data_IF_949488445165
#
_entry.id   IF_949488445165
#
_cell.length_a   1.000
_cell.length_b   1.000
_cell.length_c   1.000
_cell.angle_alpha   90.00
_cell.angle_beta   90.00
_cell.angle_gamma   90.00
#
_symmetry.space_group_name_H-M   'P 1'
#
loop_
_entity.id
_entity.type
_entity.pdbx_description
1 polymer ?
#
# COMPACT_ATOMS: atom_id res chain seq x y z
N UNK A 1 -20.17 -10.59 22.73
CA UNK A 1 -18.85 -9.78 21.95
C UNK A 1 -18.67 -9.61 20.82
N UNK A 2 -18.16 -8.47 20.41
CA UNK A 2 -18.14 -7.45 18.80
C UNK A 2 -16.83 -8.16 18.51
N UNK A 3 -16.97 -8.41 16.66
CA UNK A 3 -15.61 -8.62 15.92
C UNK A 3 -14.67 -7.76 15.91
N UNK A 4 -13.83 -7.72 16.01
CA UNK A 4 -12.70 -6.58 16.21
C UNK A 4 -12.05 -6.11 14.42
N UNK A 5 -12.26 -5.48 13.98
CA UNK A 5 -11.79 -5.07 12.33
C UNK A 5 -11.60 -4.11 12.51
N UNK A 6 -10.04 -4.12 11.78
CA UNK A 6 -9.09 -3.11 11.09
C UNK A 6 -9.36 -2.29 10.10
N UNK A 7 -9.61 -1.71 9.25
CA UNK A 7 -9.83 -1.26 8.18
C UNK A 7 -8.58 0.09 7.39
N UNK A 8 -8.00 0.10 6.69
CA UNK A 8 -7.03 1.00 6.12
C UNK A 8 -8.30 2.61 5.99
N UNK A 9 -7.69 3.61 6.70
CA UNK A 9 -7.76 4.97 6.45
C UNK A 9 -7.53 5.51 5.69
N UNK A 10 -7.68 5.39 3.91
CA UNK A 10 -7.45 6.31 2.53
C UNK A 10 -9.20 6.48 2.28
N UNK A 11 -9.06 7.28 1.79
CA UNK A 11 -10.29 7.74 0.72
C UNK A 11 -10.42 6.44 -0.16
N UNK A 12 -9.68 5.43 -0.87
CA UNK A 12 -10.06 4.58 -1.51
C UNK A 12 -11.22 3.48 -0.76
N UNK A 13 -10.89 3.26 0.52
CA UNK A 13 -11.63 2.59 1.54
C UNK A 13 -12.98 2.91 1.66
N UNK A 14 -13.25 4.42 1.44
CA UNK A 14 -14.60 5.37 1.87
C UNK A 14 -15.92 4.25 1.24
N UNK A 15 -15.99 3.34 -0.07
CA UNK A 15 -16.76 2.76 0.07
C UNK A 15 -17.33 1.67 0.19
N UNK A 16 -16.33 1.03 1.18
CA UNK A 16 -16.55 -0.22 2.14
C UNK A 16 -16.72 0.33 3.36
N UNK A 17 -16.93 1.72 3.84
CA UNK A 17 -17.08 1.84 5.44
C UNK A 17 -18.66 2.80 5.01
N UNK A 18 -18.70 3.04 3.53
CA UNK A 18 -20.33 3.15 3.80
C UNK A 18 -20.98 2.13 3.85
N UNK A 19 -20.43 1.29 2.58
CA UNK A 19 -21.70 -0.21 2.90
C UNK A 19 -21.65 -1.23 4.31
N UNK A 20 -20.61 -0.64 4.72
CA UNK A 20 -20.35 -1.05 6.50
C UNK A 20 -21.50 -0.73 7.26
N UNK A 21 -21.93 1.09 7.44
CA UNK A 21 -22.39 1.79 7.83
C UNK A 21 -24.29 1.37 7.46
N UNK A 22 -24.02 1.46 6.25
CA UNK A 22 -25.56 1.03 5.59
C UNK A 22 -26.12 -0.34 5.77
N UNK A 23 -25.26 -1.18 6.01
CA UNK A 23 -25.48 -2.52 6.18
C UNK A 23 -26.07 -3.18 7.26
N UNK A 24 -25.65 -1.59 8.71
CA UNK A 24 -26.10 -2.00 10.18
C UNK A 24 -25.02 -2.81 10.77
N UNK A 25 -24.10 -3.48 9.78
CA UNK A 25 -22.76 -4.32 9.85
C UNK A 25 -21.97 -3.54 11.15
N UNK A 26 -22.03 -1.81 11.41
CA UNK A 26 -21.29 -1.40 12.48
C UNK A 26 -21.61 -1.55 13.87
N UNK A 27 -23.17 -2.12 14.16
CA UNK A 27 -23.41 -2.54 15.19
C UNK A 27 -22.71 -3.88 16.01
N UNK A 28 -22.36 -4.25 15.44
CA UNK A 28 -22.13 -5.84 15.33
C UNK A 28 -20.84 -5.88 15.54
N UNK A 29 -19.69 -4.91 14.59
CA UNK A 29 -18.44 -5.05 14.82
C UNK A 29 -18.05 -3.93 15.96
N UNK A 30 -16.27 -3.91 16.02
CA UNK A 30 -15.87 -3.54 16.54
C UNK A 30 -14.30 -2.58 15.83
N UNK A 31 -14.85 -1.49 15.06
CA UNK A 31 -13.86 -1.33 13.74
C UNK A 31 -12.96 -0.44 13.88
N UNK A 32 -11.54 -0.32 13.80
CA UNK A 32 -10.90 0.60 13.93
C UNK A 32 -10.21 1.05 12.55
N UNK A 33 -9.96 2.52 12.32
CA UNK A 33 -9.15 3.12 11.40
C UNK A 33 -7.92 3.22 11.26
N UNK A 34 -7.42 2.65 10.16
CA UNK A 34 -5.76 2.67 10.15
C UNK A 34 -4.77 3.03 9.35
N UNK A 35 -3.63 3.16 9.28
CA UNK A 35 -3.02 3.17 8.06
C UNK A 35 -2.20 1.69 7.93
N UNK A 36 -2.57 1.29 6.64
CA UNK A 36 -2.53 -0.25 5.87
C UNK A 36 -1.21 -1.11 7.12
N UNK A 37 0.11 -0.11 7.04
CA UNK A 37 1.07 -0.90 8.18
C UNK A 37 0.53 -1.25 9.55
N UNK A 38 -0.32 -0.57 10.54
CA UNK A 38 -1.33 -0.60 11.88
C UNK A 38 -2.51 -2.25 11.38
N UNK A 39 -2.69 -1.69 10.31
CA UNK A 39 -3.66 -2.63 10.32
C UNK A 39 -2.82 -4.27 10.31
N UNK A 40 -1.92 -4.18 9.15
CA UNK A 40 -1.10 -5.69 9.15
C UNK A 40 -0.27 -5.71 10.97
N UNK A 41 0.17 -4.95 11.40
CA UNK A 41 0.72 -5.32 12.87
C UNK A 41 -0.70 -5.90 13.86
N UNK A 42 -1.67 -5.30 13.60
CA UNK A 42 -2.60 -5.50 14.33
C UNK A 42 -3.13 -6.73 14.21
N UNK A 43 -3.29 -7.51 12.70
CA UNK A 43 -3.63 -8.86 12.75
C UNK A 43 -2.40 -9.69 12.70
N UNK A 44 -1.21 -9.61 12.43
CA UNK A 44 0.23 -10.34 12.93
C UNK A 44 -0.15 -10.75 13.94
N UNK A 45 -0.53 -9.95 15.29
CA UNK A 45 -0.37 -10.12 16.62
C UNK A 45 -1.94 -10.47 17.65
N UNK A 46 -2.46 -11.06 16.37
CA UNK A 46 -3.54 -11.11 17.03
C UNK A 46 -4.68 -10.31 18.06
N UNK A 47 -4.50 -9.24 17.95
CA UNK A 47 -4.99 -7.90 18.41
C UNK A 47 -6.67 -7.60 17.32
N UNK A 48 -6.95 -8.08 16.73
CA UNK A 48 -8.10 -7.92 16.04
C UNK A 48 -8.35 -9.52 15.31
N UNK A 49 -10.00 -9.57 14.88
CA UNK A 49 -10.30 -10.94 14.17
C UNK A 49 -10.12 -10.67 12.77
N UNK A 50 -10.28 -9.56 12.29
CA UNK A 50 -10.95 -9.41 10.62
C UNK A 50 -9.51 -8.11 10.18
N UNK A 51 -8.97 -7.96 9.06
CA UNK A 51 -8.76 -6.50 8.67
C UNK A 51 -8.48 -6.43 6.91
N UNK A 52 -9.21 -5.48 6.42
CA UNK A 52 -8.28 -5.16 5.44
C UNK A 52 -6.93 -4.73 5.05
N UNK A 53 -6.10 -5.74 4.88
CA UNK A 53 -4.72 -5.82 5.01
C UNK A 53 -3.83 -5.90 4.05
N UNK A 54 -2.38 -5.18 3.64
CA UNK A 54 -1.77 -5.24 2.70
C UNK A 54 -1.30 -6.74 2.71
N UNK A 55 -1.98 -7.22 1.05
CA UNK A 55 -1.31 -8.63 0.76
C UNK A 55 0.17 -8.91 0.99
N UNK A 56 1.04 -8.16 0.86
CA UNK A 56 2.43 -8.52 1.41
C UNK A 56 2.49 -9.32 2.46
N UNK A 57 1.25 -9.42 3.45
CA UNK A 57 1.67 -10.05 5.30
C UNK A 57 1.09 -11.30 4.88
N UNK A 58 0.56 -11.75 3.77
CA UNK A 58 -0.25 -12.89 3.90
C UNK A 58 0.36 -14.02 4.20
N UNK A 59 1.89 -14.12 3.53
CA UNK A 59 3.06 -15.20 3.96
C UNK A 59 2.96 -15.49 5.09
N UNK A 60 3.24 -14.35 6.19
CA UNK A 60 3.78 -14.11 7.57
C UNK A 60 2.64 -14.41 8.59
N UNK A 61 1.43 -14.77 7.84
CA UNK A 61 0.25 -15.17 9.13
C UNK A 61 0.47 -16.71 9.22
N UNK A 62 -0.01 -17.40 10.30
CA UNK A 62 0.13 -18.66 10.38
C UNK A 62 -1.14 -19.27 10.22
N UNK A 63 -2.11 -18.67 10.00
CA UNK A 63 -3.42 -19.46 9.07
C UNK A 63 -3.93 -18.01 8.72
N UNK A 64 -4.99 -17.92 7.66
CA UNK A 64 -5.54 -17.11 7.06
C UNK A 64 -6.66 -17.47 5.76
N UNK A 65 -7.79 -16.50 6.04
CA UNK A 65 -8.55 -16.73 5.30
C UNK A 65 -8.88 -15.94 4.22
N UNK A 66 -9.11 -15.18 2.86
CA UNK A 66 -9.45 -14.61 1.73
C UNK A 66 -10.90 -14.57 2.08
N UNK A 67 -11.63 -13.53 3.23
CA UNK A 67 -13.26 -13.76 3.40
C UNK A 67 -14.18 -12.78 1.93
N UNK A 68 -13.43 -12.59 1.41
CA UNK A 68 -14.60 -11.77 0.28
C UNK A 68 -13.73 -11.78 -0.96
N UNK A 69 -15.02 -11.71 -2.29
CA UNK A 69 -14.52 -11.04 -3.58
C UNK A 69 -14.15 -9.91 -3.86
N UNK A 70 -14.15 -8.90 -2.60
CA UNK A 70 -13.86 -7.48 -2.64
C UNK A 70 -12.65 -7.29 -2.14
N UNK A 71 -12.04 -6.71 -3.02
CA UNK A 71 -10.41 -5.94 -2.51
C UNK A 71 -9.95 -4.01 -2.76
N UNK A 72 -8.96 -3.94 -2.43
CA UNK A 72 -8.20 -2.77 -2.67
C UNK A 72 -7.09 -3.21 -4.20
N UNK A 73 -7.44 -3.19 -5.04
CA UNK A 73 -6.97 -3.46 -6.05
C UNK A 73 -6.73 -2.73 -7.73
N UNK A 74 -6.14 -2.68 -8.65
CA UNK A 74 -5.89 -2.20 -9.91
C UNK A 74 -5.79 -3.21 -11.20
N UNK A 75 -6.25 -2.36 -12.07
CA UNK A 75 -5.97 -2.77 -13.33
C UNK A 75 -5.76 -1.42 -14.43
N UNK A 76 -4.84 -1.16 -14.31
CA UNK A 76 -3.97 -0.07 -14.64
C UNK A 76 -3.15 0.70 -13.75
N UNK A 77 -2.95 2.11 -13.93
CA UNK A 77 -2.31 3.10 -13.36
C UNK A 77 -3.36 3.68 -11.98
N UNK A 78 -3.24 3.84 -10.93
CA UNK A 78 -4.12 4.43 -9.71
C UNK A 78 -3.87 5.26 -8.96
N UNK A 79 -3.01 6.40 -9.59
CA UNK A 79 -2.43 7.63 -9.19
C UNK A 79 -1.38 7.56 -7.49
N UNK A 80 -2.06 6.74 -7.02
CA UNK A 80 -2.15 6.91 -5.25
C UNK A 80 -0.95 5.69 -5.02
N UNK A 81 -0.86 5.00 -5.87
CA UNK A 81 0.55 4.48 -5.48
C UNK A 81 1.78 4.32 -6.52
N UNK A 82 2.84 5.76 -5.95
CA UNK A 82 3.61 5.41 -6.97
C UNK A 82 4.72 5.68 -6.42
N UNK A 83 6.58 5.56 -7.61
CA UNK A 83 7.55 6.36 -7.09
C UNK A 83 8.12 7.54 -7.38
N UNK A 84 7.84 8.60 -6.68
CA UNK A 84 8.25 9.80 -7.04
C UNK A 84 9.58 9.84 -6.94
N UNK A 85 10.21 10.92 -8.48
CA UNK A 85 11.76 10.99 -7.97
C UNK A 85 12.49 12.50 -8.72
N UNK A 86 13.53 13.00 -8.95
CA UNK A 86 13.38 14.19 -9.40
C UNK A 86 14.56 13.83 -11.00
N UNK A 87 15.10 12.23 -10.54
CA UNK A 87 16.09 11.79 -11.87
C UNK A 87 14.99 10.96 -12.18
N UNK A 88 15.89 10.33 -13.44
CA UNK A 88 15.07 9.05 -14.31
C UNK A 88 15.58 8.20 -13.79
N UNK A 89 14.68 6.93 -13.61
CA UNK A 89 14.58 5.64 -12.93
C UNK A 89 16.42 4.86 -12.77
N UNK A 90 17.18 4.85 -13.68
CA UNK A 90 18.74 5.10 -14.13
C UNK A 90 19.39 5.57 -13.02
N UNK A 91 18.74 6.50 -12.84
CA UNK A 91 19.86 7.35 -12.20
C UNK A 91 19.21 7.66 -10.43
N UNK A 92 18.55 7.03 -10.22
CA UNK A 92 17.62 6.62 -8.64
C UNK A 92 19.17 5.95 -7.80
N UNK A 93 19.45 6.44 -6.99
CA UNK A 93 20.37 5.47 -5.86
C UNK A 93 19.95 4.81 -4.32
N UNK A 94 18.57 5.96 -4.10
CA UNK A 94 17.86 5.49 -2.69
C UNK A 94 16.45 5.30 -3.40
N UNK A 95 16.53 5.05 -2.24
CA UNK A 95 14.70 4.93 -2.03
C UNK A 95 13.98 4.67 -0.81
N UNK A 96 13.42 5.65 -0.92
CA UNK A 96 12.82 5.66 0.40
C UNK A 96 11.00 4.94 0.75
N UNK A 97 11.41 3.87 1.65
CA UNK A 97 10.64 2.59 1.79
C UNK A 97 8.86 3.34 3.07
N UNK A 98 8.33 3.69 2.45
CA UNK A 98 7.27 4.04 3.08
C UNK A 98 6.76 3.30 3.88
N UNK A 99 6.81 4.11 5.25
CA UNK A 99 6.36 3.63 6.45
C UNK A 99 4.80 2.70 6.73
N UNK A 100 3.71 3.48 5.64
CA UNK A 100 2.64 2.93 5.98
C UNK A 100 2.11 2.45 4.81
N UNK A 101 2.94 1.58 4.01
CA UNK A 101 3.18 0.05 3.12
C UNK A 101 3.44 -0.69 3.66
N UNK A 102 2.76 -2.19 3.23
CA UNK A 102 4.02 -3.38 2.89
C UNK A 102 4.04 -3.68 1.79
N UNK A 103 2.67 -3.77 1.07
CA UNK A 103 2.66 -4.50 -0.44
C UNK A 103 3.05 -3.66 -1.37
N UNK A 104 3.33 -1.83 -1.61
CA UNK A 104 3.91 -1.25 -2.35
C UNK A 104 5.42 -1.06 -2.03
N UNK A 105 5.73 -1.41 -0.88
CA UNK A 105 7.41 -1.47 -0.93
C UNK A 105 8.41 -2.75 -1.44
N UNK A 106 6.84 -3.92 -1.16
CA UNK A 106 7.94 -4.81 -1.75
C UNK A 106 7.26 -5.15 -3.36
N UNK A 107 6.43 -4.28 -3.62
CA UNK A 107 6.22 -4.18 -4.87
C UNK A 107 7.28 -3.75 -5.75
N UNK A 108 7.89 -2.44 -5.38
CA UNK A 108 8.50 -1.41 -5.51
C UNK A 108 9.95 -2.00 -5.82
N UNK A 109 10.46 -3.10 -4.81
CA UNK A 109 11.59 -3.74 -4.71
C UNK A 109 11.57 -4.88 -5.73
N UNK A 110 10.74 -4.97 -5.99
CA UNK A 110 9.81 -6.40 -7.27
C UNK A 110 10.31 -5.89 -8.46
N UNK A 111 9.73 -4.91 -8.79
CA UNK A 111 9.95 -4.37 -10.35
C UNK A 111 11.54 -3.68 -10.15
N UNK A 112 12.14 -3.00 -9.41
CA UNK A 112 13.32 -2.81 -9.57
C UNK A 112 14.31 -3.95 -9.85
N UNK A 113 13.98 -5.16 -8.75
CA UNK A 113 15.21 -6.10 -9.39
C UNK A 113 14.54 -6.83 -10.65
N UNK A 114 13.57 -6.95 -10.70
CA UNK A 114 12.75 -8.08 -12.08
C UNK A 114 12.36 -6.94 -12.98
N UNK A 115 12.21 -6.10 -13.03
CA UNK A 115 11.77 -5.40 -14.26
C UNK A 115 12.47 -4.15 -15.02
N UNK A 116 12.47 -3.02 -13.94
CA UNK A 116 13.66 -2.16 -14.16
C UNK A 116 15.28 -2.19 -13.97
N UNK A 117 15.64 -3.58 -13.32
CA UNK A 117 16.65 -3.99 -13.70
C UNK A 117 17.77 -2.73 -12.64
N UNK A 118 17.30 -2.27 -11.78
CA UNK A 118 17.82 -0.96 -11.15
C UNK A 118 18.27 -1.51 -9.49
N UNK A 119 19.22 -1.31 -9.14
CA UNK A 119 19.87 -1.38 -7.95
C UNK A 119 20.12 -0.52 -6.93
N UNK A 120 18.76 0.08 -6.21
CA UNK A 120 19.02 1.20 -5.10
C UNK A 120 19.47 0.78 -3.95
N UNK A 121 19.72 2.07 -2.69
CA UNK A 121 19.63 1.44 -1.96
C UNK A 121 18.45 2.11 -0.89
N UNK A 122 18.32 0.52 -0.03
CA UNK A 122 16.75 1.00 0.69
C UNK A 122 16.95 1.96 1.83
N UNK A 123 16.10 2.55 1.70
CA UNK A 123 15.97 3.14 2.98
C UNK A 123 14.55 3.73 3.95
N UNK A 124 14.24 2.89 4.96
CA UNK A 124 13.19 2.41 5.81
C UNK A 124 12.97 4.39 5.80
N UNK A 125 11.51 5.00 5.27
CA UNK A 125 10.82 6.00 5.66
C UNK A 125 10.79 6.46 7.40
N UNK A 126 10.61 7.44 7.51
CA UNK A 126 9.87 8.20 8.93
C UNK A 126 9.40 8.91 8.20
N UNK A 127 8.31 9.46 9.28
CA UNK A 127 7.38 11.00 9.16
C UNK A 127 8.44 11.67 8.61
N UNK A 128 7.26 12.62 7.78
CA UNK A 128 8.24 13.47 6.98
C UNK A 128 9.49 13.37 5.63
N UNK A 129 9.56 12.09 5.42
CA UNK A 129 10.19 11.81 4.63
C UNK A 129 10.04 12.39 3.27
N UNK A 130 8.80 12.52 2.74
CA UNK A 130 7.89 12.74 0.97
C UNK A 130 8.79 14.56 1.27
N UNK A 131 9.50 15.07 1.96
CA UNK A 131 10.23 16.38 1.69
C UNK A 131 11.42 16.34 1.75
N UNK A 132 12.03 14.86 1.48
CA UNK A 132 13.35 14.58 1.97
C UNK A 132 13.48 13.47 0.28
N UNK A 133 12.52 13.64 -0.46
CA UNK A 133 12.62 12.91 -1.57
C UNK A 133 13.38 14.04 -2.92
N UNK A 134 14.59 14.21 -3.10
CA UNK A 134 15.18 15.31 -3.68
C UNK A 134 16.60 14.59 -4.45
N UNK A 135 16.61 15.29 -5.79
CA UNK A 135 18.03 14.85 -6.62
C UNK A 135 18.08 13.47 -6.95
N UNK A 136 18.87 12.36 -6.56
CA UNK A 136 18.80 10.72 -6.59
C UNK A 136 18.56 10.37 -5.75
N UNK A 137 17.75 10.69 -4.52
CA UNK A 137 16.97 10.08 -3.62
C UNK A 137 15.73 10.13 -4.18
N UNK A 138 14.83 8.74 -4.64
CA UNK A 138 13.70 8.70 -4.90
C UNK A 138 12.46 8.25 -3.41
N UNK A 139 11.34 8.15 -3.39
CA UNK A 139 10.50 7.83 -2.58
C UNK A 139 9.37 7.30 -3.02
N UNK A 140 8.40 6.24 -2.40
CA UNK A 140 7.75 5.29 -2.54
C UNK A 140 6.61 6.12 -1.40
N UNK A 141 5.76 6.64 -2.30
CA UNK A 141 4.50 7.36 -1.44
C UNK A 141 2.86 6.23 -1.95
N UNK A 142 2.40 6.11 -0.71
CA UNK A 142 0.95 5.95 -1.35
C UNK A 142 -0.10 6.53 -0.25
N UNK A 143 -1.57 6.27 -1.04
CA UNK A 143 -2.73 6.74 -0.58
C UNK A 143 -2.58 8.33 -0.60
N UNK A 144 -3.18 8.93 -0.55
CA UNK A 144 -4.31 10.34 -0.07
C UNK A 144 -2.85 11.28 0.19
N UNK A 145 -1.70 10.48 0.40
CA UNK A 145 -0.10 11.82 0.77
C UNK A 145 0.54 11.78 -1.08
N UNK A 146 -0.17 10.76 -1.65
CA UNK A 146 0.43 11.30 -2.96
C UNK A 146 -0.38 12.80 -3.84
N UNK A 147 -1.75 13.13 -3.39
CA UNK A 147 -2.51 14.46 -3.83
C UNK A 147 -1.49 15.63 -4.05
N UNK A 148 -1.45 16.38 -5.15
CA UNK A 148 -0.68 17.75 -4.65
C UNK A 148 0.81 17.34 -4.91
N UNK A 149 1.77 15.98 -4.54
CA UNK A 149 2.72 15.57 -4.82
C UNK A 149 2.87 15.93 -6.51
N UNK A 150 4.09 16.64 -6.64
CA UNK A 150 4.68 16.75 -7.78
C UNK A 150 6.23 16.71 -7.99
N UNK A 151 6.39 15.72 -9.00
CA UNK A 151 8.00 15.65 -8.97
C UNK A 151 8.52 15.28 -10.55
N UNK A 152 9.64 15.74 -11.15
CA UNK A 152 9.89 15.58 -12.21
C UNK A 152 9.28 14.46 -12.53
N UNK A 153 9.43 13.57 -12.25
CA UNK A 153 9.21 11.56 -12.59
C UNK A 153 8.27 11.56 -11.60
N UNK A 154 7.37 10.55 -12.41
CA UNK A 154 5.92 9.58 -11.32
C UNK A 154 6.41 8.35 -11.51
N UNK A 155 5.94 7.11 -11.20
CA UNK A 155 6.21 6.23 -11.98
C UNK A 155 5.01 5.41 -11.14
N UNK A 156 4.16 5.19 -11.61
CA UNK A 156 3.17 4.16 -11.02
C UNK A 156 3.02 2.73 -10.55
N UNK A 157 3.01 2.67 -9.57
CA UNK A 157 3.52 1.27 -9.23
C UNK A 157 2.35 -0.19 -10.06
N UNK A 158 1.01 -0.03 -9.88
CA UNK A 158 0.10 -0.24 -10.94
C UNK A 158 0.36 -0.95 -12.30
N UNK A 159 0.56 0.51 -12.86
CA UNK A 159 0.84 0.47 -14.37
C UNK A 159 1.97 -0.32 -14.74
N UNK A 160 3.18 0.14 -14.18
CA UNK A 160 4.75 -0.68 -13.94
C UNK A 160 4.39 -2.30 -13.56
N UNK A 161 3.83 -2.86 -12.65
CA UNK A 161 3.16 -4.02 -12.93
C UNK A 161 2.34 -4.56 -13.99
N UNK A 162 1.67 -4.12 -14.50
CA UNK A 162 0.32 -4.21 -15.40
C UNK A 162 1.29 -4.63 -17.16
N UNK A 163 2.16 -3.81 -17.17
CA UNK A 163 3.27 -3.77 -18.33
C UNK A 163 4.41 -4.94 -18.12
N UNK A 164 4.47 -5.21 -16.44
CA UNK A 164 5.68 -6.40 -16.62
C UNK A 164 4.97 -7.79 -16.59
N UNK A 165 3.81 -7.44 -16.40
CA UNK A 165 3.19 -8.91 -16.37
C UNK A 165 2.13 -9.24 -17.22
N UNK A 166 1.15 -8.43 -17.42
CA UNK A 166 -0.03 -8.26 -18.04
C UNK A 166 -1.39 -8.45 -17.13
N UNK A 167 -1.20 -8.21 -15.80
CA UNK A 167 -2.08 -8.77 -14.83
C UNK A 167 -2.93 -7.73 -13.88
N UNK A 168 -4.08 -7.64 -13.40
CA UNK A 168 -4.27 -6.76 -12.49
C UNK A 168 -3.31 -6.61 -10.88
N UNK A 169 -3.13 -5.90 -9.93
CA UNK A 169 -2.73 -5.96 -8.54
C UNK A 169 -3.47 -5.62 -7.79
N UNK A 170 -3.22 -6.42 -6.73
CA UNK A 170 -3.68 -6.57 -5.59
C UNK A 170 -3.22 -5.90 -4.49
N UNK A 171 -4.04 -4.86 -3.75
CA UNK A 171 -2.99 -3.98 -2.83
C UNK A 171 -3.15 -4.61 -1.06
N UNK A 172 -4.81 -4.46 -0.73
CA UNK A 172 -4.82 -5.15 0.24
C UNK A 172 -6.09 -5.85 0.22
N UNK A 173 -6.43 -6.65 0.86
CA UNK A 173 -7.36 -7.76 0.85
C UNK A 173 -8.05 -8.51 2.21
N UNK A 174 -9.37 -8.56 1.98
CA UNK A 174 -10.33 -8.93 3.79
C UNK A 174 -9.78 -10.32 4.21
#
# INVERSE_FOLDING_TARGET
MKVKVSAVSYLNTLPFLYGIKQSGLEQEIDLSLDIPSDCARKLLNDEVDLGLVPVAIIPQLKEHHIISDYCIGADGPVDTVALFSDVPLEEIENIYLDYHSRSSVTLVQLLAKAFWKIKPNWIRAEEGFIDQIQGTTAGVVIGDRTFGLSKKYKYDLAEAWKAFTGKPFVFAAW
#
